data_IF_669771998446
#
_entry.id   IF_669771998446
#
_cell.length_a   1.000
_cell.length_b   1.000
_cell.length_c   1.000
_cell.angle_alpha   90.00
_cell.angle_beta   90.00
_cell.angle_gamma   90.00
#
_symmetry.space_group_name_H-M   'P 1'
#
loop_
_entity.id
_entity.type
_entity.pdbx_description
1 polymer ?
#
# COMPACT_ATOMS: atom_id res chain seq x y z
N UNK A 1 -13.59 -0.88 -4.84
CA UNK A 1 -12.58 -1.86 -4.11
C UNK A 1 -12.03 -2.87 -5.03
N UNK A 2 -10.74 -2.68 -5.52
CA UNK A 2 -10.28 -3.74 -6.06
C UNK A 2 -9.35 -4.29 -5.21
N UNK A 3 -8.91 -5.93 -5.25
CA UNK A 3 -7.78 -6.18 -4.90
C UNK A 3 -7.08 -6.74 -5.78
N UNK A 4 -5.71 -6.53 -5.05
CA UNK A 4 -4.56 -7.84 -6.04
C UNK A 4 -3.81 -7.73 -4.64
N UNK A 5 -2.15 -9.67 -4.86
CA UNK A 5 -1.09 -9.24 -4.32
C UNK A 5 -0.21 -8.69 -4.37
N UNK A 6 0.60 -7.88 -3.81
CA UNK A 6 1.66 -7.33 -4.34
C UNK A 6 2.88 -7.72 -3.22
N UNK A 7 3.90 -8.08 -4.17
CA UNK A 7 5.24 -8.18 -3.25
C UNK A 7 6.33 -7.16 -3.66
N UNK A 8 7.59 -6.73 -2.18
CA UNK A 8 8.62 -5.86 -2.75
C UNK A 8 8.56 -5.08 -1.66
N UNK A 9 6.94 -5.11 -0.94
CA UNK A 9 6.96 -3.73 0.76
C UNK A 9 7.54 -4.11 1.45
N UNK A 10 7.87 -5.62 1.40
CA UNK A 10 8.64 -6.14 2.96
C UNK A 10 8.06 -6.25 4.05
N UNK A 11 6.72 -5.59 3.99
CA UNK A 11 5.62 -6.18 5.34
C UNK A 11 5.67 -6.76 6.22
N UNK A 12 5.98 -7.45 7.40
CA UNK A 12 5.76 -8.63 8.20
C UNK A 12 4.72 -8.47 9.19
N UNK A 13 4.42 -6.95 8.99
CA UNK A 13 3.20 -6.72 10.13
C UNK A 13 2.52 -5.61 9.92
N UNK A 14 0.77 -5.16 9.88
CA UNK A 14 0.40 -3.88 9.66
C UNK A 14 -0.06 -3.58 8.77
N UNK A 15 -0.30 -2.23 8.30
CA UNK A 15 -0.27 -1.71 6.99
C UNK A 15 -0.43 -0.32 6.58
N UNK A 16 -0.14 0.43 5.30
CA UNK A 16 -0.21 1.57 4.72
C UNK A 16 -1.04 1.89 4.43
N UNK A 17 -1.59 3.25 4.27
CA UNK A 17 -2.43 3.64 2.88
C UNK A 17 -2.15 5.16 3.03
N UNK A 18 -2.44 5.64 1.70
CA UNK A 18 -2.12 6.66 0.93
C UNK A 18 -3.82 7.18 0.16
N UNK A 19 -3.96 8.34 0.51
CA UNK A 19 -5.11 8.78 -0.81
C UNK A 19 -4.36 9.80 -1.91
N UNK A 20 -2.73 9.77 -1.80
CA UNK A 20 -2.13 10.30 -2.96
C UNK A 20 -1.59 9.52 -3.98
N UNK A 21 -3.14 9.30 -4.71
CA UNK A 21 -2.84 8.12 -5.98
C UNK A 21 -3.47 9.42 -7.37
N UNK A 22 -2.93 9.16 -7.94
CA UNK A 22 -2.62 10.10 -9.61
C UNK A 22 -4.01 9.73 -9.98
N UNK A 23 -4.37 10.54 -11.11
CA UNK A 23 -5.67 10.62 -11.72
C UNK A 23 -6.58 10.05 -10.96
N UNK A 24 -6.93 10.06 -9.94
CA UNK A 24 -8.83 9.61 -9.11
C UNK A 24 -8.79 10.15 -7.63
N UNK A 25 -7.62 10.51 -7.09
CA UNK A 25 -7.50 10.52 -5.60
C UNK A 25 -8.07 8.67 -5.06
N UNK A 26 -8.35 7.97 -5.48
CA UNK A 26 -8.50 6.92 -4.61
C UNK A 26 -7.72 6.25 -3.52
N UNK A 27 -8.39 6.23 -2.23
CA UNK A 27 -7.24 5.64 -0.92
C UNK A 27 -6.70 4.10 -1.75
N UNK A 28 -5.28 3.65 -1.22
CA UNK A 28 -4.49 2.66 -1.85
C UNK A 28 -4.50 2.19 -0.42
N UNK A 29 -4.39 1.18 -0.13
CA UNK A 29 -3.49 0.38 1.36
C UNK A 29 -3.06 -0.95 0.54
N UNK A 30 -1.91 -1.22 1.08
CA UNK A 30 -0.69 -2.34 1.49
C UNK A 30 -1.28 -2.85 2.87
N UNK A 31 -1.17 -4.16 3.15
CA UNK A 31 -1.06 -4.78 4.61
C UNK A 31 -0.91 -5.93 4.46
N UNK A 32 -0.75 -6.76 5.62
CA UNK A 32 -0.86 -8.01 5.96
C UNK A 32 -1.94 -8.55 6.84
N UNK A 33 -2.57 -7.63 7.49
CA UNK A 33 -4.16 -8.26 7.41
C UNK A 33 -4.90 -7.35 6.87
N UNK A 34 -6.01 -7.80 6.95
CA UNK A 34 -7.39 -7.11 6.48
C UNK A 34 -7.96 -5.84 7.09
N UNK A 35 -8.17 -6.29 8.39
CA UNK A 35 -8.11 -5.32 9.76
C UNK A 35 -7.59 -4.05 9.79
N UNK A 36 -5.94 -4.54 9.61
CA UNK A 36 -4.79 -3.31 9.46
C UNK A 36 -5.44 -2.49 8.20
N UNK A 37 -5.25 -3.23 7.12
CA UNK A 37 -5.90 -2.48 5.85
C UNK A 37 -7.51 -1.77 5.92
N UNK A 38 -8.10 -1.89 6.45
CA UNK A 38 -9.17 -1.59 7.07
C UNK A 38 -9.22 -0.30 8.05
N UNK A 39 -8.48 -0.58 8.77
CA UNK A 39 -8.33 0.62 9.71
C UNK A 39 -7.26 1.73 9.05
N UNK A 40 -6.75 1.47 8.19
CA UNK A 40 -5.37 2.01 7.46
C UNK A 40 -6.54 2.85 6.65
N UNK A 41 -7.46 2.61 6.05
CA UNK A 41 -8.09 3.01 5.22
C UNK A 41 -9.39 4.19 5.84
N UNK A 42 -10.08 3.82 6.74
CA UNK A 42 -10.39 4.49 7.46
C UNK A 42 -9.65 5.77 8.12
N UNK A 43 -8.58 5.40 8.75
CA UNK A 43 -8.02 6.18 8.73
C UNK A 43 -7.95 7.70 8.06
N UNK A 44 -7.48 7.21 6.98
CA UNK A 44 -7.33 8.42 5.75
C UNK A 44 -8.73 9.08 5.40
N UNK A 45 -10.06 8.42 5.24
CA UNK A 45 -11.25 8.45 4.97
C UNK A 45 -11.40 9.95 6.22
N UNK A 46 -10.85 9.21 7.74
CA UNK A 46 -11.13 10.39 8.64
C UNK A 46 -10.22 11.58 9.00
N UNK A 47 -9.36 11.86 8.14
CA UNK A 47 -8.06 12.82 7.88
C UNK A 47 -8.54 14.02 6.64
N UNK A 48 -9.63 13.31 5.73
CA UNK A 48 -10.29 13.58 4.63
C UNK A 48 -8.61 13.79 3.50
N UNK A 49 -7.95 12.57 3.79
CA UNK A 49 -6.61 12.43 2.72
C UNK A 49 -5.63 12.52 3.42
N UNK A 50 -4.63 11.99 3.07
CA UNK A 50 -2.95 11.77 3.45
C UNK A 50 -2.30 10.58 3.60
N UNK A 51 -1.63 10.50 4.24
CA UNK A 51 -0.74 9.32 4.61
C UNK A 51 -1.01 8.61 6.01
N UNK A 52 -0.86 7.44 6.17
CA UNK A 52 -1.35 6.82 7.37
C UNK A 52 -0.62 5.28 7.75
N UNK A 53 0.02 4.97 8.79
CA UNK A 53 0.63 3.96 9.14
C UNK A 53 -0.30 3.66 9.93
N UNK A 54 -0.27 2.14 9.89
CA UNK A 54 -1.35 1.67 11.25
C UNK A 54 -0.66 -0.61 11.36
N UNK A 55 -0.55 -0.70 12.95
CA UNK A 55 -0.57 -1.92 13.01
C UNK A 55 -1.61 -2.21 14.31
N UNK A 56 -1.97 -3.43 14.18
CA UNK A 56 -2.78 -4.03 15.34
C UNK A 56 -4.31 -3.22 15.54
N UNK A 57 -4.69 -2.69 14.27
CA UNK A 57 -5.54 -1.67 14.37
C UNK A 57 -5.42 -0.47 14.43
N UNK A 58 -4.38 -0.06 15.44
CA UNK A 58 -4.19 0.97 15.87
C UNK A 58 -3.31 2.12 14.77
N UNK A 59 -3.59 3.13 14.60
CA UNK A 59 -2.49 4.23 14.16
C UNK A 59 -1.49 4.52 14.80
N UNK A 60 -0.20 4.07 13.97
CA UNK A 60 1.19 4.12 14.48
C UNK A 60 2.07 5.63 13.75
N UNK A 61 1.52 6.06 12.50
CA UNK A 61 2.07 7.30 12.16
C UNK A 61 1.00 8.38 11.16
N UNK A 62 1.00 9.34 11.13
CA UNK A 62 -0.31 9.89 10.00
C UNK A 62 0.23 11.15 9.89
N UNK A 63 0.08 11.82 8.49
CA UNK A 63 0.06 13.33 8.14
C UNK A 63 -0.47 13.09 6.73
N UNK A 64 -1.71 13.99 7.81
CA UNK A 64 -2.86 14.55 6.93
C UNK A 64 -2.57 15.83 5.97
N UNK A 65 -3.22 15.14 4.50
CA UNK A 65 -2.76 16.62 3.51
C UNK A 65 -4.21 17.03 3.21
N UNK A 66 -4.58 18.06 3.58
CA UNK A 66 -6.18 18.54 3.61
C UNK A 66 -6.12 18.93 2.04
N UNK A 67 -5.11 19.75 1.78
CA UNK A 67 -5.19 20.56 0.54
C UNK A 67 -4.61 19.40 -0.77
N UNK A 68 -5.86 18.88 -1.15
CA UNK A 68 -6.05 18.07 -2.40
C UNK A 68 -4.89 17.03 -2.15
N UNK A 69 -4.60 16.48 -0.86
CA UNK A 69 -4.39 15.21 -0.66
C UNK A 69 -2.51 15.35 -1.25
N UNK A 70 -2.47 16.59 -1.76
CA UNK A 70 -1.27 16.91 -2.00
C UNK A 70 0.01 17.99 -1.27
N UNK A 71 -0.85 18.91 -0.68
CA UNK A 71 -0.32 19.93 -0.14
C UNK A 71 -0.92 19.90 1.24
N UNK A 72 -0.47 20.92 2.38
CA UNK A 72 -0.87 20.93 3.61
C UNK A 72 -0.07 22.55 3.76
N UNK A 73 -0.98 23.23 4.34
CA UNK A 73 -1.00 25.05 4.61
C UNK A 73 0.58 25.16 5.90
N UNK A 74 0.59 23.93 6.31
CA UNK A 74 1.80 24.25 7.39
C UNK A 74 3.16 24.28 6.76
N UNK A 75 4.36 24.27 7.26
CA UNK A 75 5.06 24.97 6.85
C UNK A 75 6.53 22.95 6.16
N UNK A 76 6.93 23.53 5.03
CA UNK A 76 7.45 22.31 4.01
C UNK A 76 8.45 21.47 5.15
N UNK A 77 8.62 21.92 6.11
CA UNK A 77 9.74 21.24 7.68
C UNK A 77 9.23 20.52 7.73
N UNK A 78 8.10 21.36 8.38
CA UNK A 78 6.38 20.28 9.15
C UNK A 78 6.17 18.96 8.26
N UNK A 79 6.00 18.93 7.07
CA UNK A 79 5.71 17.90 6.30
C UNK A 79 6.68 17.50 5.99
N UNK A 80 7.92 17.60 5.22
CA UNK A 80 8.96 16.33 5.27
C UNK A 80 8.84 16.01 7.06
N UNK A 81 9.38 16.47 8.03
CA UNK A 81 9.29 15.63 9.28
C UNK A 81 8.32 14.94 9.43
N UNK A 82 6.66 14.62 9.14
CA UNK A 82 5.70 13.91 9.28
C UNK A 82 5.85 12.98 8.00
N UNK A 83 6.76 13.02 7.19
CA UNK A 83 6.63 12.12 5.69
C UNK A 83 7.90 11.20 6.45
N UNK A 84 8.77 11.44 7.11
CA UNK A 84 9.98 10.53 7.64
C UNK A 84 9.70 9.99 8.74
N UNK A 85 8.63 10.55 9.49
CA UNK A 85 7.73 9.90 11.01
C UNK A 85 6.96 8.86 10.02
N UNK A 86 6.56 8.73 8.82
CA UNK A 86 5.37 7.57 8.08
C UNK A 86 6.36 6.67 7.64
N UNK A 87 7.24 7.14 7.07
CA UNK A 87 8.89 6.06 6.68
C UNK A 87 9.21 5.53 7.90
N UNK A 88 9.97 5.74 8.69
CA UNK A 88 10.05 5.67 10.25
C UNK A 88 9.07 4.49 10.48
N UNK A 89 7.91 4.65 10.49
CA UNK A 89 6.77 3.81 11.11
C UNK A 89 6.38 2.77 10.65
N UNK A 90 6.63 2.44 8.61
CA UNK A 90 6.80 2.15 7.90
C UNK A 90 7.93 1.06 7.94
N UNK A 91 9.13 1.36 8.23
CA UNK A 91 10.42 0.27 8.58
C UNK A 91 10.06 -0.11 9.69
N UNK A 92 9.64 0.22 10.70
CA UNK A 92 9.01 -0.52 12.01
C UNK A 92 8.32 -1.88 11.44
N UNK A 93 7.77 -2.25 10.44
CA UNK A 93 6.59 -2.49 9.88
C UNK A 93 7.15 -3.65 9.35
N UNK A 94 8.60 -3.70 8.95
CA UNK A 94 9.42 -4.67 8.11
C UNK A 94 9.70 -3.82 6.60
N UNK A 95 8.98 -2.37 6.21
CA UNK A 95 9.32 -1.66 4.73
C UNK A 95 10.24 -1.47 4.78
N UNK A 96 11.03 -2.00 3.73
CA UNK A 96 12.69 -1.92 3.24
C UNK A 96 12.66 -0.81 1.97
N UNK A 97 11.47 -0.71 1.16
CA UNK A 97 11.55 0.52 0.55
C UNK A 97 12.01 2.15 1.35
N UNK A 98 12.87 2.80 0.12
CA UNK A 98 13.25 4.27 0.90
C UNK A 98 12.06 5.14 0.78
N UNK A 99 11.17 5.14 -0.18
CA UNK A 99 9.62 5.88 -0.05
C UNK A 99 8.62 4.97 -0.28
N UNK A 100 8.19 4.09 0.33
CA UNK A 100 6.73 3.52 0.65
C UNK A 100 5.82 3.92 -0.21
N UNK A 101 5.32 5.40 -0.04
CA UNK A 101 4.18 6.32 -0.14
C UNK A 101 4.16 6.77 -1.63
N UNK A 102 5.59 6.84 -1.87
CA UNK A 102 5.59 7.17 -3.48
C UNK A 102 5.31 5.53 -4.63
N UNK A 103 5.89 4.54 -4.03
CA UNK A 103 5.92 3.47 -4.76
C UNK A 103 3.83 3.21 -4.50
N UNK A 104 3.36 2.94 -3.60
CA UNK A 104 2.34 2.98 -3.34
C UNK A 104 1.44 3.99 -4.38
N UNK A 105 1.92 5.12 -4.82
CA UNK A 105 0.87 5.86 -5.59
C UNK A 105 1.89 5.29 -6.85
N UNK A 106 2.34 5.46 -7.09
CA UNK A 106 3.09 4.90 -9.03
C UNK A 106 2.07 3.60 -9.27
N UNK A 107 2.04 2.64 -7.84
CA UNK A 107 0.72 1.64 -8.21
C UNK A 107 -0.43 2.14 -8.69
N UNK A 108 -0.81 3.17 -8.65
CA UNK A 108 -2.29 3.40 -8.99
C UNK A 108 -2.16 4.48 -10.41
N UNK A 109 -1.23 4.55 -10.90
CA UNK A 109 -0.94 5.43 -12.54
C UNK A 109 -1.19 4.50 -13.37
N UNK A 110 -2.50 4.49 -14.16
CA UNK A 110 -2.84 3.30 -15.02
C UNK A 110 -1.89 3.55 -15.90
N UNK A 111 -0.85 4.15 -16.41
CA UNK A 111 -0.23 4.40 -17.64
C UNK A 111 1.68 3.50 -17.65
N UNK A 112 1.51 2.39 -16.18
CA UNK A 112 2.80 1.80 -16.49
C UNK A 112 2.11 0.61 -15.85
N UNK A 113 1.43 -0.59 -16.78
CA UNK A 113 0.77 -1.54 -16.89
C UNK A 113 2.34 -2.35 -17.72
N UNK A 114 3.24 -2.88 -16.36
CA UNK A 114 4.21 -4.13 -16.72
C UNK A 114 4.14 -5.11 -15.63
N UNK A 115 2.75 -5.66 -15.77
CA UNK A 115 2.82 -6.99 -15.54
C UNK A 115 3.03 -7.69 -16.74
N UNK A 116 4.40 -8.06 -16.96
CA UNK A 116 4.79 -8.83 -18.19
C UNK A 116 3.98 -9.90 -18.89
N UNK A 117 3.19 -10.24 -18.85
CA UNK A 117 2.33 -11.67 -19.82
C UNK A 117 3.23 -11.72 -21.03
N UNK A 118 3.07 -13.10 -21.04
CA UNK A 118 4.12 -14.38 -21.85
C UNK A 118 3.18 -15.32 -21.93
N UNK A 119 3.19 -15.99 -23.10
CA UNK A 119 1.95 -17.15 -23.33
C UNK A 119 2.17 -18.41 -22.51
N UNK A 120 2.62 -18.31 -21.61
CA UNK A 120 3.01 -20.01 -20.93
C UNK A 120 3.01 -19.77 -19.43
N UNK A 121 2.89 -19.32 -18.66
CA UNK A 121 3.05 -19.61 -17.49
C UNK A 121 3.70 -18.53 -16.53
N UNK A 122 2.93 -17.88 -14.93
CA UNK A 122 3.08 -17.12 -13.86
C UNK A 122 4.42 -18.08 -13.43
N UNK A 123 5.71 -17.13 -12.97
CA UNK A 123 6.56 -17.46 -12.43
C UNK A 123 7.13 -17.14 -10.84
N UNK A 124 7.28 -18.18 -10.32
CA UNK A 124 8.52 -18.18 -9.40
C UNK A 124 9.57 -17.37 -9.36
N UNK A 125 9.93 -16.32 -8.77
CA UNK A 125 11.34 -15.38 -8.89
C UNK A 125 12.46 -15.84 -9.04
N UNK A 126 12.71 -17.25 -8.61
CA UNK A 126 13.73 -18.10 -8.47
C UNK A 126 13.81 -19.08 -9.88
N UNK A 127 12.48 -19.30 -9.87
CA UNK A 127 12.07 -21.09 -10.71
C UNK A 127 11.44 -20.73 -11.82
N UNK A 128 10.53 -19.79 -11.67
CA UNK A 128 9.50 -19.43 -12.70
C UNK A 128 8.60 -20.63 -13.56
N UNK A 129 7.72 -20.60 -12.40
CA UNK A 129 6.34 -21.51 -12.34
C UNK A 129 5.05 -21.28 -12.19
N UNK A 130 4.40 -21.82 -12.44
CA UNK A 130 2.21 -21.88 -12.23
C UNK A 130 2.31 -21.97 -10.70
N UNK A 131 1.09 -21.41 -10.46
CA UNK A 131 -0.35 -21.51 -9.24
C UNK A 131 -1.06 -20.62 -9.34
N UNK A 132 -2.28 -21.56 -9.29
CA UNK A 132 -3.22 -20.62 -9.45
C UNK A 132 -4.26 -20.26 -7.95
N UNK A 133 -5.09 -19.45 -7.98
CA UNK A 133 -5.42 -18.81 -6.43
C UNK A 133 -6.54 -19.89 -5.89
N UNK A 134 -7.03 -20.63 -6.37
CA UNK A 134 -7.84 -21.55 -6.44
C UNK A 134 -8.08 -22.74 -6.91
N UNK A 135 -8.26 -23.92 -6.93
CA UNK A 135 -8.47 -25.07 -7.49
C UNK A 135 -9.61 -25.52 -6.77
N UNK A 136 -10.70 -26.35 -6.58
CA UNK A 136 -11.88 -27.00 -6.45
C UNK A 136 -11.77 -28.08 -5.66
N UNK A 137 -11.21 -28.45 -4.26
CA UNK A 137 -11.85 -29.80 -4.45
C UNK A 137 -13.53 -30.57 -4.37
N UNK A 138 -13.12 -31.03 -5.14
CA UNK A 138 -13.82 -32.66 -5.20
C UNK A 138 -13.69 -33.81 -6.84
N UNK A 139 -13.83 -34.83 -6.92
CA UNK A 139 -14.03 -35.74 -5.92
C UNK A 139 -13.87 -37.16 -6.82
N UNK A 140 -13.73 -38.02 -5.47
CA UNK A 140 -13.99 -39.57 -5.74
C UNK A 140 -13.26 -40.68 -6.63
N UNK A 141 -12.86 -41.87 -5.60
CA UNK A 141 -12.77 -43.13 -6.49
C UNK A 141 -11.52 -43.14 -6.71
#
# INVERSE_FOLDING_TARGET
VALGLVQGFGLFSGALATSVAHDSHNIVSVGVTDEDMLAAVKSVAQMNGGIVVVLNGKVRARLPLPVAGLLSERYMQEVADGIDECIGAARELGCNLADPFMALSFLCLPVIPELKLTDRGLVDVNEFCFVPLFDLQSKGS
#
